data_IF_108303159438
#
_entry.id   IF_108303159438
#
_cell.length_a   1.000
_cell.length_b   1.000
_cell.length_c   1.000
_cell.angle_alpha   90.00
_cell.angle_beta   90.00
_cell.angle_gamma   90.00
#
_symmetry.space_group_name_H-M   'P 1'
#
loop_
_entity.id
_entity.type
_entity.pdbx_description
1 polymer ?
#
# COMPACT_ATOMS: atom_id res chain seq x y z
N UNK A 1 -2.16 11.74 18.36
CA UNK A 1 -1.71 10.70 17.17
C UNK A 1 -3.16 11.35 16.30
N UNK A 2 -3.18 11.96 15.03
CA UNK A 2 -3.72 12.54 14.33
C UNK A 2 -3.86 10.92 13.29
N UNK A 3 -4.71 10.08 13.59
CA UNK A 3 -5.47 8.86 12.43
C UNK A 3 -5.70 9.58 11.66
N UNK A 4 -5.27 9.66 10.13
CA UNK A 4 -6.08 10.52 9.27
C UNK A 4 -7.13 9.35 8.92
N UNK A 5 -8.38 9.88 8.64
CA UNK A 5 -9.16 9.34 8.25
C UNK A 5 -8.84 9.12 6.86
N UNK A 6 -9.55 7.93 6.26
CA UNK A 6 -9.30 7.27 5.07
C UNK A 6 -9.46 7.89 3.81
N UNK A 7 -10.23 9.06 3.98
CA UNK A 7 -10.65 10.39 3.15
C UNK A 7 -10.15 11.02 2.69
N UNK A 8 -8.38 11.59 3.90
CA UNK A 8 -7.53 12.69 3.90
C UNK A 8 -6.45 11.53 3.08
N UNK A 9 -6.51 10.34 3.61
CA UNK A 9 -5.11 9.46 2.43
C UNK A 9 -5.49 9.48 0.81
N UNK A 10 -6.67 9.14 0.58
CA UNK A 10 -7.39 9.51 -0.85
C UNK A 10 -7.04 10.56 -1.50
N UNK A 11 -7.38 11.52 -0.43
CA UNK A 11 -7.07 12.85 -1.21
C UNK A 11 -5.37 13.28 -1.45
N UNK A 12 -5.00 12.84 -0.33
CA UNK A 12 -3.52 13.17 -0.50
C UNK A 12 -2.77 12.14 -1.65
N UNK A 13 -2.66 11.08 -1.54
CA UNK A 13 -2.96 10.31 -2.58
C UNK A 13 -2.98 10.36 -4.07
N UNK A 14 -4.13 11.26 -4.26
CA UNK A 14 -4.30 11.71 -5.52
C UNK A 14 -3.80 13.31 -6.00
N UNK A 15 -3.97 13.83 -4.91
CA UNK A 15 -3.09 15.25 -4.93
C UNK A 15 -1.37 15.07 -5.60
N UNK A 16 -0.37 14.16 -4.94
CA UNK A 16 0.40 13.46 -5.15
C UNK A 16 0.76 13.03 -6.51
N UNK A 17 -0.44 12.05 -7.13
CA UNK A 17 -0.35 11.77 -8.23
C UNK A 17 0.43 10.11 -7.71
N UNK A 18 0.53 9.26 -6.18
CA UNK A 18 1.36 8.42 -5.70
C UNK A 18 0.86 7.16 -6.25
N UNK A 19 1.85 6.20 -7.66
CA UNK A 19 1.55 5.01 -7.95
C UNK A 19 1.69 3.51 -6.68
N UNK A 20 2.15 4.29 -5.26
CA UNK A 20 2.49 3.25 -4.37
C UNK A 20 2.85 4.34 -2.93
N UNK A 21 1.50 3.34 -1.65
CA UNK A 21 1.51 4.62 -0.99
C UNK A 21 1.90 3.53 0.48
N UNK A 22 3.01 3.82 1.21
CA UNK A 22 3.42 2.71 2.60
C UNK A 22 2.86 3.72 3.59
N UNK A 23 2.10 2.56 4.46
CA UNK A 23 1.88 3.06 5.82
C UNK A 23 2.82 2.33 6.85
N UNK A 24 3.45 2.48 7.41
CA UNK A 24 4.17 1.89 8.51
C UNK A 24 3.46 2.03 9.91
N UNK A 25 3.90 1.14 10.64
CA UNK A 25 3.69 1.55 12.31
C UNK A 25 1.74 2.10 11.91
N UNK A 26 1.60 0.88 11.26
CA UNK A 26 -0.45 0.97 10.78
C UNK A 26 -1.23 0.56 12.61
N UNK A 27 -0.47 -0.15 12.95
CA UNK A 27 -1.39 -0.54 14.28
C UNK A 27 -2.58 -1.77 13.74
N UNK A 28 -2.33 -1.80 12.38
CA UNK A 28 -3.97 -2.78 12.00
C UNK A 28 -3.49 -3.69 12.28
N UNK A 29 -5.07 -4.46 12.69
CA UNK A 29 -5.25 -5.66 13.03
C UNK A 29 -6.03 -6.60 12.24
N UNK A 30 -6.07 -8.17 12.40
CA UNK A 30 -7.22 -8.17 11.60
C UNK A 30 -8.54 -8.61 11.97
N UNK A 31 -9.19 -7.59 12.69
CA UNK A 31 -10.25 -7.19 13.23
C UNK A 31 -10.71 -5.81 12.31
N UNK A 32 -9.63 -5.13 11.31
CA UNK A 32 -9.97 -4.29 10.69
C UNK A 32 -10.85 -4.90 9.98
N UNK A 33 -11.96 -4.48 9.56
CA UNK A 33 -13.09 -5.11 8.14
C UNK A 33 -11.95 -4.00 7.22
N UNK A 34 -12.44 -5.14 6.01
CA UNK A 34 -11.33 -4.72 4.72
C UNK A 34 -11.91 -3.67 4.36
N UNK A 35 -13.28 -3.18 4.27
CA UNK A 35 -13.58 -2.30 3.51
C UNK A 35 -13.11 -0.75 4.47
N UNK A 36 -12.15 -0.66 5.65
CA UNK A 36 -11.85 0.31 6.82
C UNK A 36 -10.84 0.75 6.39
N UNK A 37 -10.50 -0.27 5.59
CA UNK A 37 -8.51 0.29 4.87
C UNK A 37 -8.71 0.51 3.20
N UNK A 38 -9.93 0.13 2.87
CA UNK A 38 -9.78 0.30 1.07
C UNK A 38 -9.64 1.62 0.85
N UNK A 39 -8.71 1.99 -0.48
CA UNK A 39 -8.70 2.99 -1.15
C UNK A 39 -8.74 2.75 -2.36
N UNK A 40 -9.89 3.97 -3.23
CA UNK A 40 -10.67 3.95 -4.18
C UNK A 40 -9.27 4.14 -5.30
N UNK A 41 -9.18 3.20 -6.74
CA UNK A 41 -8.32 2.70 -7.56
C UNK A 41 -7.17 1.88 -7.11
N UNK A 42 -6.97 1.56 -5.62
CA UNK A 42 -5.48 0.91 -5.07
C UNK A 42 -6.02 -0.88 -4.51
N UNK A 43 -5.03 -1.26 -4.87
CA UNK A 43 -4.88 -2.79 -3.66
C UNK A 43 -3.95 -2.37 -2.77
N UNK A 44 -4.97 -2.89 -1.67
CA UNK A 44 -4.17 -3.10 -0.63
C UNK A 44 -3.57 -4.70 0.07
N UNK A 45 -1.66 -4.28 0.23
CA UNK A 45 -1.29 -5.37 0.55
C UNK A 45 -0.75 -5.08 2.03
N UNK A 46 -0.72 -5.85 3.11
CA UNK A 46 -0.92 -5.75 4.42
C UNK A 46 -0.04 -7.00 4.67
N UNK A 47 0.38 -6.76 6.17
CA UNK A 47 1.40 -7.56 6.85
C UNK A 47 0.86 -7.07 8.27
N UNK A 48 0.56 -7.85 9.36
CA UNK A 48 -0.16 -7.72 10.51
C UNK A 48 1.38 -8.13 11.80
N UNK A 49 1.09 -7.52 12.29
CA UNK A 49 2.16 -7.93 13.51
C UNK A 49 0.92 -9.54 14.25
N UNK A 50 2.35 -10.83 14.42
CA UNK A 50 1.45 -11.95 15.48
C UNK A 50 0.78 -11.40 16.93
N UNK A 51 0.22 -11.63 16.87
CA UNK A 51 -0.38 -11.80 18.57
C UNK A 51 0.89 -11.63 19.42
N UNK A 52 1.49 -12.65 19.65
CA UNK A 52 2.63 -13.33 20.18
C UNK A 52 3.38 -12.15 20.56
N UNK A 53 3.70 -11.10 19.98
CA UNK A 53 4.25 -9.79 20.17
C UNK A 53 4.19 -8.58 20.00
N UNK A 54 2.69 -8.68 20.12
CA UNK A 54 1.73 -7.19 20.17
C UNK A 54 1.85 -6.32 21.32
N UNK A 55 2.74 -6.44 22.29
CA UNK A 55 3.33 -5.14 23.29
C UNK A 55 3.68 -4.07 22.81
N UNK A 56 4.43 -4.32 21.83
CA UNK A 56 5.56 -2.74 20.58
C UNK A 56 4.44 -2.33 19.74
N UNK A 57 4.50 -1.37 19.32
CA UNK A 57 4.14 -0.69 18.06
C UNK A 57 4.29 -1.71 16.90
N UNK A 58 3.53 -1.80 15.36
CA UNK A 58 3.57 -2.19 13.90
C UNK A 58 3.14 -2.49 12.75
N UNK A 59 2.93 -2.79 11.90
CA UNK A 59 1.83 -3.52 11.27
C UNK A 59 2.23 -2.46 10.11
N UNK A 60 2.32 -3.07 8.44
CA UNK A 60 2.49 -2.20 7.19
C UNK A 60 1.80 -2.59 6.33
N UNK A 61 1.32 -1.24 5.85
CA UNK A 61 0.39 -1.02 4.79
C UNK A 61 0.57 -0.77 3.59
N UNK A 62 0.30 -1.13 2.49
CA UNK A 62 1.18 -0.67 0.76
C UNK A 62 0.03 -0.99 0.13
N UNK A 63 -0.35 0.28 -0.77
CA UNK A 63 -1.11 0.65 -1.57
C UNK A 63 -0.47 0.37 -2.94
N UNK A 64 -1.35 -0.40 -4.56
CA UNK A 64 -0.52 -0.60 -5.03
C UNK A 64 -1.49 0.38 -6.37
N UNK A 65 -1.32 1.60 -6.49
CA UNK A 65 -2.13 1.95 -7.92
C UNK A 65 -2.71 0.87 -8.78
N UNK A 66 -4.20 0.57 -9.28
CA UNK A 66 -4.76 -0.39 -10.02
C UNK A 66 -4.17 -0.39 -11.66
N UNK A 67 -3.23 0.68 -11.75
CA UNK A 67 -3.29 0.95 -13.24
C UNK A 67 -2.11 1.34 -13.49
N UNK A 68 -1.06 0.53 -11.94
CA UNK A 68 0.29 0.43 -12.01
C UNK A 68 0.73 -0.92 -12.76
N UNK A 69 1.58 -0.58 -14.15
CA UNK A 69 1.50 -2.11 -15.32
C UNK A 69 3.33 -1.63 -14.90
N UNK A 70 3.89 -3.47 -15.08
CA UNK A 70 5.22 -3.90 -14.87
C UNK A 70 5.56 -4.05 -16.19
N UNK A 71 6.73 -3.66 -16.79
CA UNK A 71 7.02 -3.79 -17.73
C UNK A 71 8.46 -4.60 -17.51
N UNK A 72 8.82 -6.11 -17.75
CA UNK A 72 10.06 -6.59 -18.05
C UNK A 72 10.56 -6.52 -19.10
N UNK A 73 11.90 -5.51 -18.48
CA UNK A 73 12.86 -5.61 -20.07
C UNK A 73 13.22 -6.28 -20.75
N UNK A 74 12.96 -7.24 -21.44
CA UNK A 74 13.85 -8.12 -22.48
C UNK A 74 14.81 -7.90 -23.51
N UNK A 75 16.01 -8.37 -23.08
CA UNK A 75 17.57 -7.63 -23.19
C UNK A 75 17.47 -7.57 -25.13
N UNK A 76 17.37 -6.15 -25.35
CA UNK A 76 17.65 -5.95 -27.19
C UNK A 76 18.17 -7.04 -27.46
N UNK A 77 17.83 -7.62 -28.75
CA UNK A 77 18.64 -8.50 -29.81
C UNK A 77 19.46 -7.44 -30.60
N UNK A 78 20.56 -7.63 -30.31
CA UNK A 78 21.49 -6.76 -31.25
C UNK A 78 21.63 -7.16 -32.36
N UNK A 79 21.01 -6.32 -33.48
CA UNK A 79 21.16 -6.61 -34.81
C UNK A 79 21.95 -6.44 -35.51
N UNK A 80 22.41 -7.75 -35.58
CA UNK A 80 23.47 -8.16 -36.12
C UNK A 80 23.45 -8.16 -37.85
N UNK A 81 23.78 -6.84 -38.31
CA UNK A 81 24.62 -6.82 -39.63
C UNK A 81 23.18 -7.33 -41.01
#
# INVERSE_FOLDING_TARGET
MHIYQCSDLETIAAEAESAIVGITESWASNKLLHGELQLNGYTCYRKYRPAETASRGGGVLLYVKDSLDHREFTQFDGENN
#
